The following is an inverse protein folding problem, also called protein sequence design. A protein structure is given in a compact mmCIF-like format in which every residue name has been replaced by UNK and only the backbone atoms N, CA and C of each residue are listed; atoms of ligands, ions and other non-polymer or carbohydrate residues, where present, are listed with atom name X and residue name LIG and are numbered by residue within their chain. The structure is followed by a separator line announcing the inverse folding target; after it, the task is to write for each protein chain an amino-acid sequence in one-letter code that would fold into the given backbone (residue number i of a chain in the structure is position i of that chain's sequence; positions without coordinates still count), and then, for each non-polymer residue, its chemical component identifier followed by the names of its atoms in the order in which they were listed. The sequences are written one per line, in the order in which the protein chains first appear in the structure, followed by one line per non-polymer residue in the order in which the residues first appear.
data_IF_323915361506
#
_entry.id   IF_323915361506
#
_cell.length_a   1.000
_cell.length_b   1.000
_cell.length_c   1.000
_cell.angle_alpha   90.00
_cell.angle_beta   90.00
_cell.angle_gamma   90.00
#
_symmetry.space_group_name_H-M   'P 1'
#
loop_
_entity.id
_entity.type
_entity.pdbx_description
1 polymer ?
#
# COMPACT_ATOMS: atom_id res chain seq x y z
N UNK A 1 -64.10 -12.46 38.55
CA UNK A 1 -64.25 -11.01 38.77
C UNK A 1 -62.88 -10.46 39.53
N UNK A 2 -61.82 -10.69 39.12
CA UNK A 2 -61.10 -8.90 39.61
C UNK A 2 -60.66 -8.15 39.04
N UNK A 3 -59.78 -6.70 38.94
CA UNK A 3 -60.02 -5.68 38.20
C UNK A 3 -58.42 -5.31 38.22
N UNK A 4 -57.93 -4.95 37.18
CA UNK A 4 -56.77 -3.28 36.73
C UNK A 4 -55.52 -3.94 37.16
N UNK A 5 -54.79 -3.67 36.79
CA UNK A 5 -54.22 -2.89 35.51
C UNK A 5 -52.66 -2.15 35.96
N UNK A 6 -52.73 -1.58 34.33
CA UNK A 6 -51.46 -0.65 34.67
C UNK A 6 -50.09 -0.95 33.30
N UNK A 7 -50.46 0.38 32.44
CA UNK A 7 -49.35 0.80 31.62
C UNK A 7 -48.54 0.58 32.17
N UNK A 8 -47.27 0.57 31.51
CA UNK A 8 -46.02 0.84 31.31
C UNK A 8 -44.82 1.36 30.06
N UNK A 9 -45.13 2.37 29.93
CA UNK A 9 -44.47 2.67 28.36
C UNK A 9 -42.90 2.60 28.83
N UNK A 10 -42.24 2.55 27.84
CA UNK A 10 -40.52 2.72 27.93
C UNK A 10 -40.43 3.08 26.24
N UNK A 11 -40.14 5.07 26.36
CA UNK A 11 -40.37 6.10 25.11
C UNK A 11 -39.11 5.32 24.29
N UNK A 12 -38.98 5.85 23.22
CA UNK A 12 -37.49 5.58 22.50
C UNK A 12 -36.78 7.05 23.02
N UNK A 13 -35.56 6.81 22.72
CA UNK A 13 -33.76 7.48 23.19
C UNK A 13 -33.28 7.25 22.55
N UNK A 14 -32.92 7.52 20.97
CA UNK A 14 -31.30 7.68 20.80
C UNK A 14 -30.51 7.55 21.60
N UNK A 15 -29.54 6.63 21.51
CA UNK A 15 -27.88 6.94 21.97
C UNK A 15 -27.30 6.44 20.54
N UNK A 16 -26.71 7.54 20.03
CA UNK A 16 -25.85 8.15 19.14
C UNK A 16 -24.10 8.00 19.52
N UNK A 17 -22.94 7.57 18.34
CA UNK A 17 -21.54 7.60 18.45
C UNK A 17 -21.23 7.81 19.94
N UNK A 18 -20.62 6.45 20.13
CA UNK A 18 -18.79 7.11 20.95
C UNK A 18 -17.66 6.47 19.74
N UNK A 19 -17.19 6.28 19.08
CA UNK A 19 -15.96 7.19 18.58
C UNK A 19 -15.04 6.34 18.12
N UNK A 20 -14.88 5.58 17.48
CA UNK A 20 -13.39 5.17 17.30
C UNK A 20 -12.38 5.97 17.59
N UNK A 21 -11.62 5.32 19.16
CA UNK A 21 -10.64 6.24 18.69
C UNK A 21 -9.07 5.22 18.55
N UNK A 22 -8.32 5.38 17.17
CA UNK A 22 -7.08 5.18 17.38
C UNK A 22 -6.45 3.60 17.35
N UNK A 23 -6.86 2.84 16.04
CA UNK A 23 -6.34 1.76 15.53
C UNK A 23 -5.04 1.85 15.41
N UNK A 24 -4.39 3.22 15.02
CA UNK A 24 -2.96 3.77 14.62
C UNK A 24 -1.65 3.32 15.96
N UNK A 25 -2.48 3.16 16.68
CA UNK A 25 -1.71 3.34 18.30
C UNK A 25 -1.29 1.98 18.38
N UNK A 26 -1.85 0.59 17.61
CA UNK A 26 -1.53 -0.86 18.22
C UNK A 26 -0.37 -1.35 17.68
N UNK A 27 0.25 -0.98 16.71
CA UNK A 27 1.21 -1.59 15.33
C UNK A 27 2.84 -1.29 16.43
N UNK A 28 3.00 -1.17 17.66
CA UNK A 28 4.60 -0.64 17.24
C UNK A 28 4.80 -1.42 19.33
N UNK A 29 4.97 -2.78 19.22
CA UNK A 29 5.67 -3.38 19.90
C UNK A 29 6.32 -4.90 19.59
N UNK A 30 7.42 -4.90 18.93
CA UNK A 30 8.56 -5.83 19.11
C UNK A 30 8.45 -7.67 18.20
N UNK A 31 9.70 -7.50 17.67
CA UNK A 31 10.31 -8.60 17.50
C UNK A 31 9.74 -9.98 16.24
N UNK A 32 9.81 -10.03 15.20
CA UNK A 32 9.38 -10.81 14.04
C UNK A 32 8.41 -10.38 12.92
N UNK A 33 8.83 -10.27 11.73
CA UNK A 33 8.57 -10.69 10.91
C UNK A 33 7.67 -9.56 9.81
N UNK A 34 7.06 -8.65 10.32
CA UNK A 34 6.28 -7.87 9.71
C UNK A 34 6.48 -7.39 9.28
N UNK A 35 6.41 -7.05 7.32
CA UNK A 35 6.79 -5.87 6.96
C UNK A 35 6.09 -4.61 6.65
N UNK A 36 6.52 -3.62 7.07
CA UNK A 36 6.36 -2.32 7.35
C UNK A 36 5.22 -1.84 6.82
N UNK A 37 3.93 -1.94 6.49
CA UNK A 37 3.11 -1.09 5.74
C UNK A 37 3.32 -0.84 4.05
N UNK A 38 3.50 -1.50 3.14
CA UNK A 38 3.41 -1.17 1.75
C UNK A 38 4.75 -0.80 1.04
N UNK A 39 5.98 -2.26 1.28
CA UNK A 39 6.55 -2.46 0.14
C UNK A 39 6.56 -3.38 -0.83
N UNK A 40 6.22 -3.35 -1.95
CA UNK A 40 6.10 -4.36 -2.68
C UNK A 40 7.16 -5.26 -2.80
N UNK A 41 7.29 -6.51 -3.64
CA UNK A 41 8.07 -7.21 -3.78
C UNK A 41 9.13 -6.94 -5.16
N UNK A 42 10.16 -6.03 -4.67
CA UNK A 42 10.55 -5.61 -6.39
C UNK A 42 11.01 -6.31 -7.10
N UNK A 43 11.19 -6.24 -8.78
CA UNK A 43 12.15 -7.47 -9.47
C UNK A 43 13.62 -6.82 -8.85
N UNK A 44 14.39 -7.86 -8.73
CA UNK A 44 15.63 -8.35 -8.07
C UNK A 44 16.65 -7.81 -8.94
N UNK A 45 17.26 -6.65 -9.36
CA UNK A 45 18.16 -6.77 -10.31
C UNK A 45 19.43 -6.64 -9.61
N UNK A 46 19.99 -7.94 -9.61
CA UNK A 46 21.43 -8.53 -8.69
C UNK A 46 22.22 -9.10 -9.78
N UNK A 47 23.79 -8.52 -9.52
CA UNK A 47 24.98 -9.50 -10.70
C UNK A 47 25.38 -10.41 -10.45
N UNK A 48 25.63 -10.89 -11.46
CA UNK A 48 25.72 -12.14 -12.19
C UNK A 48 26.42 -13.17 -10.82
N UNK A 49 25.88 -14.52 -10.69
CA UNK A 49 26.93 -15.22 -9.49
C UNK A 49 25.98 -14.36 -8.23
N UNK A 50 25.16 -13.88 -8.30
CA UNK A 50 24.41 -13.58 -6.97
C UNK A 50 23.51 -14.22 -7.17
N UNK A 51 22.84 -14.95 -5.98
CA UNK A 51 21.52 -16.00 -6.09
C UNK A 51 20.48 -15.53 -4.74
N UNK A 52 19.04 -15.15 -5.14
CA UNK A 52 17.86 -14.23 -4.84
C UNK A 52 17.01 -15.93 -4.17
N UNK A 53 16.48 -15.19 -3.17
CA UNK A 53 15.80 -16.08 -1.96
C UNK A 53 14.35 -15.20 -1.46
N UNK A 54 13.34 -15.71 -1.85
CA UNK A 54 11.95 -14.55 -1.42
C UNK A 54 11.52 -15.46 -0.74
N UNK A 55 11.19 -14.88 0.39
CA UNK A 55 10.34 -15.45 1.50
C UNK A 55 8.84 -15.25 1.09
N UNK A 56 7.95 -16.15 2.04
CA UNK A 56 6.85 -15.70 2.35
C UNK A 56 6.37 -14.39 2.19
N UNK A 57 6.86 -13.04 2.68
CA UNK A 57 6.67 -12.00 3.17
C UNK A 57 7.01 -11.37 2.21
N UNK A 58 7.44 -11.94 1.19
CA UNK A 58 8.06 -10.89 -0.14
C UNK A 58 9.72 -10.59 0.40
N UNK A 59 10.29 -10.37 0.84
CA UNK A 59 11.75 -10.15 1.57
C UNK A 59 12.05 -11.27 0.66
N UNK A 60 13.46 -10.59 0.21
CA UNK A 60 14.84 -11.26 -0.73
C UNK A 60 15.53 -11.44 0.34
N UNK A 61 16.68 -12.79 0.35
CA UNK A 61 17.95 -12.61 0.69
C UNK A 61 18.63 -12.75 -0.73
N UNK A 62 19.22 -11.87 -0.87
CA UNK A 62 20.97 -12.04 -1.91
C UNK A 62 22.00 -12.91 -1.26
N UNK A 63 22.39 -13.91 -1.87
CA UNK A 63 23.55 -14.45 -1.23
C UNK A 63 24.28 -13.93 -2.69
N UNK A 64 26.09 -13.68 -2.52
CA UNK A 64 26.72 -13.35 -3.52
C UNK A 64 27.97 -14.18 -3.24
N UNK A 65 28.71 -14.60 -4.73
CA UNK A 65 29.52 -15.51 -5.13
C UNK A 65 30.62 -15.90 -3.68
N UNK A 66 30.71 -14.78 -3.47
CA UNK A 66 32.11 -15.15 -2.17
C UNK A 66 31.25 -15.15 -0.50
N UNK A 67 30.23 -15.71 -0.44
CA UNK A 67 29.86 -15.60 0.44
C UNK A 67 28.92 -14.86 1.42
N UNK A 68 29.04 -13.21 0.79
CA UNK A 68 28.02 -12.21 1.09
C UNK A 68 26.84 -12.77 0.87
N UNK A 69 25.84 -12.01 2.30
CA UNK A 69 24.37 -12.04 2.29
C UNK A 69 23.51 -10.54 2.54
N UNK A 70 22.49 -10.41 1.84
CA UNK A 70 21.74 -9.04 1.61
C UNK A 70 20.48 -9.36 1.62
N UNK A 71 19.80 -8.51 2.72
CA UNK A 71 18.30 -8.96 2.94
C UNK A 71 17.78 -7.44 2.71
N UNK A 72 16.72 -7.67 1.47
CA UNK A 72 16.22 -6.82 1.29
C UNK A 72 15.40 -5.70 2.16
N UNK A 73 15.81 -4.49 2.04
CA UNK A 73 15.54 -3.55 3.18
C UNK A 73 13.86 -3.13 2.47
N UNK A 74 12.91 -3.56 1.35
CA UNK A 74 12.01 -3.25 0.64
C UNK A 74 12.13 -1.86 0.32
N UNK A 75 13.23 -0.76 0.45
CA UNK A 75 13.61 0.39 0.37
C UNK A 75 14.44 0.92 -0.86
N UNK A 76 13.97 2.02 -1.21
CA UNK A 76 14.82 2.54 -2.43
C UNK A 76 15.78 3.75 -2.08
N UNK A 77 16.85 3.09 -2.78
CA UNK A 77 17.81 4.84 -2.87
C UNK A 77 17.09 6.36 -3.71
N UNK A 78 17.78 7.55 -3.37
CA UNK A 78 17.26 8.70 -4.33
C UNK A 78 17.33 7.99 -5.86
N UNK A 79 18.06 7.15 -6.33
CA UNK A 79 18.32 6.63 -8.01
C UNK A 79 16.87 5.50 -7.96
N UNK A 80 16.39 5.22 -7.02
CA UNK A 80 15.59 4.21 -7.55
C UNK A 80 15.75 2.32 -7.33
N UNK A 81 17.01 2.70 -6.65
CA UNK A 81 17.51 1.06 -6.48
C UNK A 81 16.90 0.62 -5.11
N UNK A 82 17.07 -1.23 -5.59
CA UNK A 82 16.70 -1.48 -3.78
C UNK A 82 18.12 -1.55 -3.11
N UNK A 83 17.43 -0.77 -1.62
CA UNK A 83 18.62 -1.04 -1.03
C UNK A 83 18.57 -2.33 -0.52
N UNK A 84 19.36 -2.88 0.43
CA UNK A 84 19.78 -4.06 0.95
C UNK A 84 21.01 -3.66 2.06
N UNK A 85 20.73 -4.41 3.25
CA UNK A 85 21.14 -4.65 4.40
C UNK A 85 22.75 -5.61 4.72
N UNK A 86 23.22 -5.43 4.66
CA UNK A 86 24.63 -6.91 5.23
C UNK A 86 24.12 -7.72 6.09
N UNK A 87 25.18 -8.24 7.01
CA UNK A 87 25.19 -8.83 8.20
C UNK A 87 26.12 -7.60 9.85
N UNK A 88 26.48 -7.16 9.21
CA UNK A 88 27.31 -5.95 9.43
C UNK A 88 26.83 -5.14 10.33
N UNK A 89 25.06 -5.06 9.49
CA UNK A 89 24.17 -3.56 9.38
C UNK A 89 24.64 -2.42 8.30
N UNK A 90 25.54 -2.62 7.51
CA UNK A 90 25.69 -1.48 6.22
C UNK A 90 24.36 -2.12 4.98
N UNK A 91 24.32 -0.39 4.36
CA UNK A 91 23.28 -0.61 3.47
C UNK A 91 24.02 -0.61 2.43
N UNK A 92 23.69 -1.21 1.15
CA UNK A 92 23.93 -1.15 -0.16
C UNK A 92 23.10 -1.27 -1.26
N UNK A 93 23.05 -1.00 -2.43
CA UNK A 93 22.21 -1.22 -3.47
C UNK A 93 23.37 -2.65 -4.84
N UNK A 94 22.76 -3.13 -5.07
CA UNK A 94 23.48 -4.61 -5.85
C UNK A 94 22.97 -4.17 -7.42
N UNK A 95 22.17 -3.45 -7.90
CA UNK A 95 22.02 -3.44 -9.01
C UNK A 95 23.13 -2.44 -10.09
N UNK A 96 23.77 -3.40 -11.31
CA UNK A 96 25.31 -2.76 -11.53
C UNK A 96 26.13 -3.48 -10.39
N UNK A 97 26.68 -4.04 -8.99
CA UNK A 97 27.29 -4.16 -8.28
C UNK A 97 27.04 -4.21 -7.02
N UNK A 98 27.52 -4.45 -6.35
CA UNK A 98 27.61 -3.63 -4.53
C UNK A 98 28.40 -2.38 -4.50
N UNK A 99 27.29 -1.53 -4.52
CA UNK A 99 27.88 -0.01 -4.23
C UNK A 99 27.27 -0.13 -2.69
N UNK A 100 28.09 1.07 -2.06
CA UNK A 100 27.64 1.16 -0.36
C UNK A 100 26.51 2.61 -0.33
N UNK A 101 26.19 2.59 0.21
CA UNK A 101 24.81 3.53 0.22
C UNK A 101 24.54 4.06 1.71
N UNK A 102 23.66 5.45 2.09
CA UNK A 102 23.23 5.44 3.48
C UNK A 102 22.05 4.56 3.45
N UNK A 103 21.67 4.64 4.81
CA UNK A 103 20.75 4.08 5.89
C UNK A 103 18.99 4.79 4.73
N UNK A 104 18.23 3.84 4.35
CA UNK A 104 16.91 4.81 4.07
C UNK A 104 16.41 5.69 5.02
N UNK A 105 15.06 6.12 4.51
CA UNK A 105 14.18 6.97 5.35
C UNK A 105 13.85 6.32 6.42
N UNK A 106 13.67 7.12 7.85
CA UNK A 106 12.98 6.35 8.55
C UNK A 106 11.30 6.45 8.06
N UNK A 107 10.31 5.23 7.95
CA UNK A 107 9.04 5.09 7.53
C UNK A 107 8.33 5.53 8.11
N UNK A 108 8.46 5.04 9.58
CA UNK A 108 7.98 5.32 10.73
C UNK A 108 7.21 6.72 10.57
N UNK A 109 7.57 7.52 10.21
CA UNK A 109 6.95 8.80 9.62
C UNK A 109 6.66 9.44 8.59
N UNK A 110 6.66 8.25 7.71
CA UNK A 110 6.15 8.73 6.45
C UNK A 110 4.92 8.71 5.81
N UNK A 111 4.42 9.53 5.72
CA UNK A 111 2.83 9.59 5.29
C UNK A 111 2.08 8.13 4.81
N UNK A 112 1.14 7.63 4.94
CA UNK A 112 0.48 6.82 4.16
C UNK A 112 -0.21 7.11 3.11
N UNK A 113 -0.06 6.96 1.98
CA UNK A 113 -1.37 7.29 0.77
C UNK A 113 -2.01 6.14 0.35
N UNK A 114 -3.27 6.53 -0.05
CA UNK A 114 -4.74 5.86 -0.53
C UNK A 114 -4.25 5.66 -2.34
N UNK A 115 -4.14 5.02 -2.89
CA UNK A 115 -4.05 4.68 -3.87
C UNK A 115 -5.12 4.97 -4.73
N UNK A 116 -5.86 4.27 -4.60
CA UNK A 116 -6.94 4.81 -5.01
C UNK A 116 -8.01 5.60 -3.45
N UNK A 117 -8.42 7.12 -3.98
CA UNK A 117 -8.52 7.80 -3.19
C UNK A 117 -9.84 7.46 -2.59
N UNK A 118 -10.32 8.24 -1.43
CA UNK A 118 -11.59 7.91 -0.63
C UNK A 118 -12.56 8.88 -0.38
N UNK A 119 -11.69 10.05 -0.52
CA UNK A 119 -12.08 11.02 -0.17
C UNK A 119 -12.33 12.32 -1.59
N UNK A 120 -12.32 12.10 -2.84
CA UNK A 120 -12.80 12.56 -3.35
C UNK A 120 -14.18 12.20 -4.17
N UNK A 121 -15.10 12.73 -3.40
CA UNK A 121 -16.23 12.16 -3.65
C UNK A 121 -17.41 12.93 -4.14
N UNK A 122 -16.47 14.39 -4.94
CA UNK A 122 -17.25 15.61 -5.25
C UNK A 122 -16.88 15.93 -5.98
N UNK A 123 -17.26 15.63 -7.15
CA UNK A 123 -17.30 15.80 -9.14
C UNK A 123 -17.30 17.76 -8.95
N UNK A 124 -16.56 18.40 -8.68
CA UNK A 124 -16.68 19.71 -8.99
C UNK A 124 -15.81 20.41 -10.46
N UNK A 125 -16.38 21.30 -10.77
CA UNK A 125 -15.52 21.85 -11.89
C UNK A 125 -14.92 20.72 -13.18
N UNK A 126 -15.82 19.72 -13.11
CA UNK A 126 -15.62 18.91 -14.25
C UNK A 126 -14.30 18.06 -13.80
N UNK A 127 -14.21 18.10 -13.06
CA UNK A 127 -13.45 16.92 -11.84
C UNK A 127 -14.25 15.56 -12.08
N UNK A 128 -13.85 14.46 -11.91
CA UNK A 128 -14.20 13.02 -11.91
C UNK A 128 -14.38 13.04 -10.10
N UNK A 129 -15.12 12.48 -9.63
CA UNK A 129 -15.52 11.79 -8.30
C UNK A 129 -14.79 10.33 -8.51
N UNK A 130 -13.73 10.60 -8.01
CA UNK A 130 -12.63 9.57 -7.70
C UNK A 130 -12.91 8.34 -7.22
N UNK A 131 -13.53 8.69 -6.13
CA UNK A 131 -13.98 7.50 -5.43
C UNK A 131 -14.89 6.63 -5.52
N UNK A 132 -15.78 7.30 -6.10
CA UNK A 132 -17.15 6.28 -7.12
C UNK A 132 -16.56 5.76 -7.84
N UNK A 133 -16.08 6.03 -8.99
CA UNK A 133 -15.06 5.32 -9.83
C UNK A 133 -14.18 4.37 -9.23
N UNK A 134 -13.28 4.29 -8.28
CA UNK A 134 -13.14 3.29 -7.79
C UNK A 134 -13.63 2.38 -7.12
N UNK A 135 -15.03 2.59 -6.29
CA UNK A 135 -15.39 1.72 -5.53
C UNK A 135 -15.60 0.86 -6.24
N UNK A 136 -15.95 0.33 -6.96
CA UNK A 136 -16.82 -1.08 -8.08
C UNK A 136 -15.66 -1.49 -8.12
N UNK A 137 -14.37 -1.27 -7.80
CA UNK A 137 -13.11 -2.37 -8.26
C UNK A 137 -13.17 -3.43 -6.56
N UNK A 138 -13.56 -2.48 -5.80
CA UNK A 138 -13.44 -2.87 -4.11
C UNK A 138 -14.31 -3.97 -3.87
N UNK A 139 -15.79 -3.33 -4.18
CA UNK A 139 -16.76 -4.19 -3.98
C UNK A 139 -16.93 -5.65 -4.69
N UNK A 140 -16.18 -5.85 -5.69
CA UNK A 140 -15.47 -6.34 -6.76
C UNK A 140 -15.10 -7.51 -6.12
N UNK A 141 -14.02 -6.79 -5.36
CA UNK A 141 -12.92 -7.96 -5.10
C UNK A 141 -13.16 -8.21 -3.25
N UNK A 142 -14.17 -7.96 -2.87
CA UNK A 142 -14.39 -8.15 -1.18
C UNK A 142 -12.90 -7.55 -0.77
N UNK A 143 -12.36 -6.28 -1.00
CA UNK A 143 -11.41 -5.77 -0.36
C UNK A 143 -12.43 -4.45 0.33
N UNK A 144 -11.43 -3.47 0.80
CA UNK A 144 -12.44 -2.62 1.52
C UNK A 144 -11.43 -1.20 1.45
N UNK A 145 -11.95 -0.33 0.27
CA UNK A 145 -11.07 1.10 -0.34
C UNK A 145 -10.44 1.74 0.73
N UNK A 146 -11.28 1.99 2.21
CA UNK A 146 -10.37 2.55 3.36
C UNK A 146 -9.48 2.04 4.23
N UNK A 147 -9.10 0.81 4.29
CA UNK A 147 -8.27 0.18 5.15
C UNK A 147 -7.81 -0.90 4.02
N UNK A 148 -7.88 -1.51 2.98
CA UNK A 148 -7.22 -2.67 2.25
C UNK A 148 -5.41 -2.44 2.15
N UNK A 149 -5.03 -3.13 3.24
CA UNK A 149 -3.15 -2.70 2.80
C UNK A 149 -2.88 -2.63 1.52
N UNK A 150 -3.66 -3.53 0.44
CA UNK A 150 -3.37 -3.25 -0.74
C UNK A 150 -3.69 -1.77 -1.53
N UNK A 151 -4.63 -1.00 -0.91
CA UNK A 151 -4.73 0.41 -1.13
C UNK A 151 -3.89 1.18 -1.12
N UNK A 152 -3.07 0.93 0.23
CA UNK A 152 -2.25 1.72 1.49
C UNK A 152 -1.04 1.47 0.55
N UNK A 153 -0.05 2.46 0.83
CA UNK A 153 1.42 2.86 0.43
C UNK A 153 2.13 3.67 1.38
N UNK A 154 3.19 3.96 1.82
CA UNK A 154 4.13 5.12 2.58
C UNK A 154 5.12 5.47 1.64
N UNK A 155 5.00 6.96 1.33
CA UNK A 155 5.36 7.56 0.26
C UNK A 155 6.22 8.62 1.15
N UNK A 156 7.86 8.22 0.28
CA UNK A 156 8.67 9.14 1.56
C UNK A 156 8.41 10.54 0.42
N UNK A 157 8.10 11.71 1.13
CA UNK A 157 8.31 13.29 0.20
C UNK A 157 6.41 13.41 -0.26
N UNK A 158 5.72 12.27 0.13
CA UNK A 158 4.73 12.79 -0.09
C UNK A 158 3.75 13.70 -0.22
N UNK A 159 2.96 14.79 -1.41
CA UNK A 159 2.32 15.64 -1.51
C UNK A 159 1.05 15.35 -2.27
N UNK A 160 0.31 16.25 -1.67
CA UNK A 160 -1.22 16.38 -2.57
C UNK A 160 -1.73 17.75 -2.55
N UNK A 161 -3.25 17.83 -3.34
CA UNK A 161 -3.20 16.97 -4.28
C UNK A 161 -3.00 16.37 -5.35
N UNK A 162 -3.51 15.17 -5.70
CA UNK A 162 -2.47 14.45 -7.42
C UNK A 162 -3.29 15.24 -8.29
N UNK A 163 -2.45 14.88 -9.28
CA UNK A 163 -3.58 15.14 -11.07
C UNK A 163 -4.54 14.32 -11.45
N UNK A 164 -5.11 14.69 -12.24
CA UNK A 164 -6.03 13.64 -12.77
C UNK A 164 -5.39 12.57 -13.76
N UNK A 165 -4.22 12.88 -14.41
CA UNK A 165 -3.44 12.09 -14.96
C UNK A 165 -3.36 10.78 -13.86
N UNK A 166 -2.68 10.90 -12.47
CA UNK A 166 -2.75 10.00 -11.48
C UNK A 166 -3.59 8.90 -11.58
N UNK A 167 -5.20 9.56 -11.11
CA UNK A 167 -6.23 8.91 -10.66
C UNK A 167 -6.53 8.24 -11.97
N UNK A 168 -6.54 9.13 -13.30
CA UNK A 168 -7.18 8.11 -14.86
C UNK A 168 -5.86 6.40 -14.82
N UNK A 169 -4.52 6.99 -14.65
CA UNK A 169 -3.85 5.66 -14.69
C UNK A 169 -3.87 4.51 -13.75
N UNK A 170 -3.88 5.17 -12.48
CA UNK A 170 -4.51 4.09 -11.56
C UNK A 170 -6.17 3.25 -12.00
N UNK A 171 -6.84 4.27 -12.18
CA UNK A 171 -8.61 3.41 -12.90
C UNK A 171 -7.81 2.50 -14.50
N UNK A 172 -7.57 3.28 -15.02
CA UNK A 172 -7.44 2.07 -16.52
C UNK A 172 -6.45 1.01 -15.90
N UNK A 173 -5.50 0.78 -15.38
CA UNK A 173 -5.17 -0.18 -14.68
C UNK A 173 -6.27 -1.41 -14.14
N UNK A 174 -6.86 -1.21 -13.04
CA UNK A 174 -7.87 -1.57 -12.81
C UNK A 174 -9.19 -2.15 -13.82
N UNK A 175 -9.30 -1.11 -14.49
CA UNK A 175 -10.33 -1.43 -15.75
C UNK A 175 -9.73 -2.34 -16.74
N UNK A 176 -8.51 -2.35 -17.07
CA UNK A 176 -7.85 -3.29 -17.73
C UNK A 176 -7.76 -4.80 -17.28
N UNK A 177 -7.21 -4.52 -16.02
CA UNK A 177 -6.83 -5.80 -15.12
C UNK A 177 -8.38 -6.60 -15.14
N UNK A 178 -9.40 -5.97 -14.51
CA UNK A 178 -10.72 -6.62 -14.21
C UNK A 178 -11.49 -6.93 -15.58
N UNK A 179 -11.30 -6.33 -16.88
CA UNK A 179 -12.09 -6.66 -18.32
C UNK A 179 -12.27 -8.26 -18.27
N UNK A 180 -13.33 -8.36 -18.61
CA UNK A 180 -14.21 -9.68 -18.67
C UNK A 180 -13.99 -10.66 -17.55
N UNK A 181 -13.64 -10.17 -16.25
CA UNK A 181 -13.37 -11.13 -15.00
C UNK A 181 -14.93 -10.64 -14.43
N UNK A 182 -15.25 -12.11 -14.07
CA UNK A 182 -16.50 -11.61 -13.18
C UNK A 182 -16.78 -11.23 -11.17
N UNK A 183 -17.23 -10.18 -10.89
CA UNK A 183 -16.79 -9.29 -9.81
C UNK A 183 -17.38 -10.18 -8.85
N UNK A 184 -16.51 -10.54 -7.74
CA UNK A 184 -16.91 -10.95 -6.15
C UNK A 184 -16.09 -13.06 -6.30
N UNK A 185 -15.48 -12.66 -7.43
CA UNK A 185 -14.76 -14.39 -7.80
C UNK A 185 -13.02 -14.25 -7.30
N UNK A 186 -12.63 -14.94 -7.03
CA UNK A 186 -11.09 -15.50 -6.54
C UNK A 186 -10.39 -14.27 -7.42
N UNK A 187 -10.14 -14.51 -9.10
CA UNK A 187 -9.83 -13.88 -10.01
C UNK A 187 -9.89 -12.87 -10.25
N UNK A 188 -11.13 -11.94 -9.67
CA UNK A 188 -10.97 -10.75 -10.06
C UNK A 188 -10.48 -9.54 -8.71
N UNK A 189 -10.62 -10.64 -7.66
CA UNK A 189 -10.13 -10.54 -6.48
C UNK A 189 -8.43 -10.62 -6.34
N UNK A 190 -7.91 -11.47 -7.03
CA UNK A 190 -6.52 -11.54 -7.42
C UNK A 190 -5.92 -10.31 -8.33
N UNK A 191 -7.24 -10.20 -9.36
CA UNK A 191 -6.53 -8.66 -10.56
C UNK A 191 -6.17 -7.58 -9.75
N UNK A 192 -7.50 -7.01 -9.10
CA UNK A 192 -7.33 -6.20 -8.09
C UNK A 192 -6.20 -5.95 -7.43
N UNK A 193 -5.50 -6.82 -6.50
CA UNK A 193 -4.87 -7.23 -5.59
C UNK A 193 -3.37 -6.75 -6.25
N UNK A 194 -3.58 -7.47 -7.47
CA UNK A 194 -2.27 -7.74 -8.37
C UNK A 194 -1.62 -6.21 -8.82
N UNK A 195 -2.86 -5.61 -9.47
CA UNK A 195 -3.04 -4.40 -9.91
C UNK A 195 -2.55 -3.74 -8.84
N UNK A 196 -3.05 -3.24 -7.74
CA UNK A 196 -2.73 -2.31 -6.61
C UNK A 196 -1.04 -2.40 -6.06
N UNK A 197 -0.90 -3.80 -6.13
CA UNK A 197 0.69 -4.46 -5.45
C UNK A 197 1.57 -3.64 -6.79
N UNK A 198 1.53 -3.69 -8.05
CA UNK A 198 2.17 -3.04 -8.98
C UNK A 198 2.13 -1.45 -9.11
N UNK A 199 1.14 -1.00 -8.69
CA UNK A 199 1.09 0.34 -8.83
C UNK A 199 1.67 1.16 -7.66
N UNK A 200 1.40 -0.09 -6.01
CA UNK A 200 2.44 0.10 -4.60
C UNK A 200 4.00 0.09 -5.46
N UNK A 201 4.18 -0.42 -6.12
CA UNK A 201 5.90 -1.25 -6.50
C UNK A 201 6.32 0.52 -7.13
N UNK A 202 5.74 1.10 -7.93
CA UNK A 202 6.04 2.38 -8.51
C UNK A 202 6.11 3.37 -8.06
N UNK A 203 4.91 3.75 -7.01
CA UNK A 203 4.81 4.55 -6.03
C UNK A 203 6.21 4.92 -4.98
N UNK A 204 6.57 4.07 -4.93
CA UNK A 204 8.05 3.19 -3.75
C UNK A 204 9.06 3.84 -4.53
N UNK A 205 8.97 3.23 -5.92
CA UNK A 205 10.35 3.52 -6.41
C UNK A 205 10.85 5.11 -6.35
N UNK A 206 11.80 5.84 -5.99
CA UNK A 206 11.76 7.36 -6.61
C UNK A 206 11.58 8.00 -7.93
N UNK A 207 11.49 8.92 -8.60
CA UNK A 207 11.28 9.36 -9.92
C UNK A 207 10.76 8.28 -11.04
N UNK A 208 10.18 7.08 -10.36
CA UNK A 208 9.00 6.45 -11.02
C UNK A 208 7.87 7.15 -11.63
N UNK A 209 7.11 7.40 -12.44
CA UNK A 209 5.44 7.88 -13.25
C UNK A 209 4.97 8.34 -11.81
N UNK A 210 4.52 7.08 -11.12
CA UNK A 210 3.63 7.34 -10.05
C UNK A 210 4.03 7.59 -8.93
N UNK A 211 5.35 7.89 -8.54
CA UNK A 211 6.36 8.54 -7.68
C UNK A 211 6.47 9.72 -7.73
N UNK A 212 6.59 10.65 -9.56
CA UNK A 212 6.53 11.50 -9.69
C UNK A 212 5.52 12.16 -9.07
N UNK A 213 4.11 11.97 -9.47
CA UNK A 213 2.88 12.43 -9.20
C UNK A 213 2.59 12.43 -7.76
N UNK A 214 2.94 11.70 -7.14
CA UNK A 214 3.09 11.47 -5.56
C UNK A 214 3.51 12.44 -4.38
N UNK A 215 4.66 13.37 -5.17
CA UNK A 215 6.00 13.45 -4.44
C UNK A 215 6.09 15.22 -4.95
N UNK A 216 5.35 15.54 -6.27
CA UNK A 216 5.17 16.56 -6.95
C UNK A 216 4.26 17.66 -6.58
N UNK A 217 4.93 19.20 -6.50
CA UNK A 217 4.29 20.39 -5.88
C UNK A 217 2.75 20.65 -7.43
#
# INVERSE_FOLDING_TARGET
MSKIGDEVGISGGSEVLAKDANIADRLNSNVGGEVPLGLPAPNYNVPEGFTVKINSSGQATVSGPRGGEYLSTGYYSSDGKLIYKDKSGSYHTLDGGRNSVNAPPNYDSVPIHHICTNKCNVGANGQTAWSKEFQRFFDGSDLNINNATENLVAVAGHRGPHPQAYHQYVYGRLDQATEGLVPNTEAYKEAVTQTLNMIKTEAAIPGSPVNKWLTKR
#
